data_IF_080749826492
#
_entry.id   IF_080749826492
#
_cell.length_a   1.000
_cell.length_b   1.000
_cell.length_c   1.000
_cell.angle_alpha   90.00
_cell.angle_beta   90.00
_cell.angle_gamma   90.00
#
_symmetry.space_group_name_H-M   'P 1'
#
loop_
_entity.id
_entity.type
_entity.pdbx_description
1 polymer ?
#
# COMPACT_ATOMS: atom_id res chain seq x y z
N UNK A 1 1.99 -36.98 -7.38
CA UNK A 1 2.09 -36.81 -6.14
C UNK A 1 3.52 -36.73 -5.77
N UNK A 2 3.94 -35.06 -5.21
CA UNK A 2 4.54 -35.27 -4.39
C UNK A 2 4.84 -35.54 -2.98
N UNK A 3 5.52 -35.87 -2.14
CA UNK A 3 5.71 -36.54 -0.66
C UNK A 3 5.39 -34.91 0.20
N UNK A 4 4.98 -34.78 1.48
CA UNK A 4 4.56 -33.55 2.34
C UNK A 4 5.85 -32.81 2.12
N UNK A 5 5.89 -31.39 1.73
CA UNK A 5 6.66 -30.48 2.43
C UNK A 5 5.65 -29.84 3.41
N UNK A 6 5.41 -29.92 4.55
CA UNK A 6 4.83 -29.37 5.49
C UNK A 6 4.43 -27.76 5.42
N UNK A 7 4.27 -26.58 5.02
CA UNK A 7 4.06 -25.55 5.02
C UNK A 7 4.37 -25.30 6.98
N UNK A 8 5.44 -24.41 6.66
CA UNK A 8 6.31 -24.29 8.60
C UNK A 8 5.72 -23.23 8.24
N UNK A 9 4.75 -22.64 8.78
CA UNK A 9 4.04 -21.24 9.88
C UNK A 9 5.15 -20.93 10.71
N UNK A 10 6.23 -19.83 10.33
CA UNK A 10 7.07 -19.65 10.97
C UNK A 10 6.40 -18.41 11.64
N UNK A 11 5.85 -18.95 13.61
CA UNK A 11 5.45 -17.99 14.24
C UNK A 11 6.32 -16.55 14.47
N UNK A 12 5.76 -15.74 14.45
CA UNK A 12 6.61 -14.14 15.23
C UNK A 12 5.55 -13.29 16.03
N UNK A 13 6.19 -13.22 16.98
CA UNK A 13 5.51 -12.66 18.59
C UNK A 13 6.75 -10.92 18.36
N UNK A 14 5.45 -9.95 18.61
CA UNK A 14 6.14 -8.91 19.05
C UNK A 14 4.99 -8.56 20.27
N UNK A 15 6.34 -7.55 21.31
CA UNK A 15 5.94 -7.40 22.54
C UNK A 15 6.50 -5.96 22.39
N UNK A 16 5.53 -4.68 22.49
CA UNK A 16 5.39 -3.68 22.40
C UNK A 16 4.99 -3.10 24.48
N UNK A 17 5.91 -1.91 24.63
CA UNK A 17 5.90 -1.18 26.08
C UNK A 17 6.09 0.05 25.28
N UNK A 18 4.93 0.93 26.31
CA UNK A 18 4.85 2.32 25.85
C UNK A 18 4.62 3.23 27.33
N UNK A 19 5.89 3.92 26.99
CA UNK A 19 4.89 4.97 27.85
C UNK A 19 4.09 6.14 27.39
N UNK A 20 3.11 6.44 27.74
CA UNK A 20 2.43 7.37 27.27
C UNK A 20 2.54 8.84 28.33
N UNK A 21 2.37 9.87 28.11
CA UNK A 21 1.99 11.72 28.49
C UNK A 21 0.69 12.33 27.95
N UNK A 22 -0.21 12.33 28.67
CA UNK A 22 -1.24 13.40 28.28
C UNK A 22 -1.15 14.62 29.08
N UNK A 23 -1.27 15.44 28.53
CA UNK A 23 -1.45 16.80 28.96
C UNK A 23 -2.61 17.82 28.29
N UNK A 24 -2.94 18.20 29.63
CA UNK A 24 -4.54 19.28 29.37
C UNK A 24 -3.89 21.01 28.64
N UNK A 25 -3.99 21.19 27.62
CA UNK A 25 -3.78 22.10 26.88
C UNK A 25 -4.90 23.20 27.11
N UNK A 26 -6.26 23.12 26.96
CA UNK A 26 -7.21 24.06 27.07
C UNK A 26 -8.04 23.39 27.82
N UNK A 27 -8.91 23.93 28.39
CA UNK A 27 -10.59 23.83 28.88
C UNK A 27 -11.28 24.66 28.65
N UNK A 28 -12.53 24.88 28.21
CA UNK A 28 -13.38 25.69 27.82
C UNK A 28 -14.33 26.20 28.37
N UNK A 29 -15.38 27.21 28.41
CA UNK A 29 -16.66 27.60 29.69
C UNK A 29 -17.35 26.46 29.78
N UNK A 30 -17.43 25.31 28.70
CA UNK A 30 -18.70 24.30 29.04
C UNK A 30 -17.60 23.16 30.00
N UNK A 31 -16.45 22.92 30.19
CA UNK A 31 -15.44 22.16 30.59
C UNK A 31 -15.27 21.21 29.90
N UNK A 32 -15.49 21.50 28.61
CA UNK A 32 -14.73 20.36 27.73
C UNK A 32 -13.16 20.57 27.67
N UNK A 33 -12.07 19.77 28.05
CA UNK A 33 -10.82 19.62 28.23
C UNK A 33 -10.01 19.76 26.66
N UNK A 34 -9.28 19.87 26.01
CA UNK A 34 -8.15 19.58 24.86
C UNK A 34 -7.15 18.79 25.54
N UNK A 35 -6.96 17.58 25.12
CA UNK A 35 -5.85 17.55 25.88
C UNK A 35 -4.65 16.37 24.78
N UNK A 36 -3.29 16.91 24.45
CA UNK A 36 -2.41 16.09 23.65
C UNK A 36 -1.55 15.16 24.70
N UNK A 37 -1.64 14.26 23.47
CA UNK A 37 -0.79 13.31 24.22
C UNK A 37 0.61 12.50 23.44
N UNK A 38 1.63 12.19 24.10
CA UNK A 38 3.19 12.26 23.59
C UNK A 38 3.87 11.06 24.20
N UNK A 39 4.43 10.00 22.98
CA UNK A 39 5.64 8.73 23.51
C UNK A 39 6.56 9.51 24.37
N UNK A 40 6.67 9.08 25.80
CA UNK A 40 7.87 9.50 26.50
C UNK A 40 8.88 8.08 26.27
N UNK A 41 8.26 7.16 26.13
CA UNK A 41 9.46 5.79 26.26
C UNK A 41 8.82 4.87 25.72
N UNK A 42 9.41 3.57 24.32
CA UNK A 42 8.92 2.97 23.67
C UNK A 42 9.99 1.79 23.46
N UNK A 43 9.77 0.59 23.66
CA UNK A 43 10.17 -0.89 24.17
C UNK A 43 9.76 -1.34 23.37
N UNK A 44 10.62 -2.31 21.97
CA UNK A 44 9.89 -3.34 21.05
C UNK A 44 11.02 -4.41 20.64
N UNK A 45 10.56 -5.53 21.15
CA UNK A 45 10.63 -6.94 20.70
C UNK A 45 10.11 -7.64 19.45
N UNK A 46 10.68 -7.65 18.49
CA UNK A 46 10.55 -9.36 17.63
C UNK A 46 10.68 -9.91 18.07
N UNK A 47 10.46 -11.57 17.72
CA UNK A 47 10.69 -13.21 17.87
C UNK A 47 10.43 -13.35 17.00
N UNK A 48 11.02 -14.24 16.25
CA UNK A 48 11.06 -15.17 14.58
C UNK A 48 11.29 -16.46 14.81
N UNK A 49 10.14 -17.37 15.21
CA UNK A 49 10.78 -18.75 15.81
C UNK A 49 11.72 -18.53 16.58
N UNK A 50 12.47 -19.55 16.92
CA UNK A 50 13.48 -19.57 18.01
C UNK A 50 14.78 -18.66 18.08
N UNK A 51 14.82 -17.54 16.95
CA UNK A 51 15.77 -16.73 16.69
C UNK A 51 16.11 -15.74 17.69
N UNK A 52 17.11 -14.92 18.18
CA UNK A 52 17.16 -14.25 19.33
C UNK A 52 16.13 -13.27 18.98
N UNK A 53 15.16 -12.51 20.15
CA UNK A 53 14.98 -11.08 19.60
C UNK A 53 15.61 -9.64 19.26
N UNK A 54 15.03 -9.53 18.27
CA UNK A 54 15.30 -8.15 17.97
C UNK A 54 14.45 -6.52 19.05
N UNK A 55 15.55 -6.62 19.53
CA UNK A 55 15.14 -5.19 20.84
C UNK A 55 15.26 -3.96 20.07
N UNK A 56 14.27 -2.88 19.69
CA UNK A 56 14.51 -1.60 19.76
C UNK A 56 14.13 -1.27 20.91
N UNK A 57 14.70 -0.35 21.83
CA UNK A 57 14.43 -0.05 23.07
C UNK A 57 14.82 1.46 23.40
N UNK A 58 14.11 2.54 23.50
CA UNK A 58 14.55 4.14 23.67
C UNK A 58 15.74 4.05 24.87
N UNK A 59 15.38 3.65 25.63
CA UNK A 59 16.44 3.68 26.42
C UNK A 59 17.75 4.13 26.35
N UNK A 60 17.93 3.28 25.10
CA UNK A 60 19.68 3.16 24.60
C UNK A 60 19.73 4.10 23.81
N UNK A 61 20.49 5.27 23.58
CA UNK A 61 20.75 6.53 22.86
C UNK A 61 20.92 6.19 21.04
N UNK A 62 21.38 4.96 20.74
CA UNK A 62 21.56 4.59 19.57
C UNK A 62 19.96 4.58 18.87
N UNK A 63 18.78 3.84 19.76
CA UNK A 63 17.55 3.38 19.06
C UNK A 63 16.92 4.77 19.38
N UNK A 64 17.10 5.25 20.55
CA UNK A 64 16.38 6.78 20.55
C UNK A 64 16.34 7.52 19.37
N UNK A 65 17.50 7.69 18.39
CA UNK A 65 17.62 8.37 17.29
C UNK A 65 16.78 7.84 16.61
N UNK A 66 16.77 6.65 16.42
CA UNK A 66 15.95 5.96 15.20
C UNK A 66 14.52 6.19 15.56
N UNK A 67 14.29 6.17 16.74
CA UNK A 67 12.71 6.41 17.29
C UNK A 67 12.68 8.03 17.59
N UNK A 68 13.55 8.87 16.95
CA UNK A 68 12.86 10.52 17.26
C UNK A 68 11.57 10.91 16.27
N UNK A 69 10.94 10.34 15.59
CA UNK A 69 10.09 10.47 14.47
C UNK A 69 8.90 10.47 16.14
N UNK A 70 8.72 9.70 16.69
CA UNK A 70 7.88 9.23 17.41
C UNK A 70 8.02 9.94 19.05
N UNK A 71 9.11 9.71 19.85
CA UNK A 71 9.64 10.38 21.44
C UNK A 71 9.47 11.74 21.42
N UNK A 72 8.62 12.40 22.57
CA UNK A 72 8.34 13.78 22.93
C UNK A 72 7.43 14.86 21.32
N UNK A 73 6.63 14.30 20.86
CA UNK A 73 6.24 14.80 19.96
C UNK A 73 4.60 14.80 20.24
N UNK A 74 3.65 16.00 20.16
CA UNK A 74 2.15 15.67 19.50
C UNK A 74 1.76 14.29 19.13
N UNK A 75 1.60 13.31 19.62
CA UNK A 75 1.06 12.49 18.38
C UNK A 75 -0.70 12.30 18.45
N UNK A 76 -1.24 13.04 19.08
CA UNK A 76 -2.84 12.76 19.45
C UNK A 76 -3.46 14.20 20.31
N UNK A 77 -4.35 14.40 19.20
CA UNK A 77 -5.10 15.86 19.98
C UNK A 77 -6.34 15.22 20.36
N UNK A 78 -7.02 15.41 21.35
CA UNK A 78 -8.28 14.43 21.87
C UNK A 78 -9.18 16.22 22.52
N UNK A 79 -10.46 15.85 22.51
CA UNK A 79 -11.55 17.03 23.36
C UNK A 79 -12.66 15.86 24.21
N UNK A 80 -12.35 15.99 25.32
CA UNK A 80 -13.22 15.41 26.30
C UNK A 80 -14.03 16.16 26.96
N UNK A 81 -15.58 15.66 27.30
CA UNK A 81 -16.16 16.48 28.61
C UNK A 81 -15.89 16.39 29.49
N UNK A 82 -16.59 17.28 30.60
CA UNK A 82 -16.05 16.81 32.28
C UNK A 82 -16.50 15.27 32.73
N UNK A 83 -16.96 14.57 31.85
CA UNK A 83 -17.06 12.91 32.52
C UNK A 83 -16.15 11.73 32.12
N UNK A 84 -14.76 12.62 31.15
CA UNK A 84 -13.83 12.10 30.50
C UNK A 84 -14.90 11.56 28.94
N UNK A 85 -15.91 11.83 28.52
CA UNK A 85 -16.17 11.20 26.81
C UNK A 85 -15.39 11.67 25.97
N UNK A 86 -14.86 10.79 24.81
CA UNK A 86 -14.36 11.46 23.77
C UNK A 86 -15.52 12.25 22.92
N UNK A 87 -15.27 13.45 22.33
CA UNK A 87 -16.23 14.45 21.55
C UNK A 87 -15.02 14.78 20.03
N UNK A 88 -14.03 14.76 20.09
CA UNK A 88 -13.48 14.73 19.09
C UNK A 88 -12.11 14.10 19.22
N UNK A 89 -11.57 14.45 17.81
CA UNK A 89 -10.28 13.39 17.55
C UNK A 89 -9.85 14.36 16.42
N UNK A 90 -8.91 15.38 16.71
CA UNK A 90 -8.29 15.85 15.68
C UNK A 90 -7.35 15.97 14.72
N UNK A 91 -6.38 15.06 15.33
CA UNK A 91 -5.02 14.63 14.90
C UNK A 91 -4.71 13.40 15.34
N UNK A 92 -4.62 12.39 14.73
CA UNK A 92 -3.95 10.74 15.15
C UNK A 92 -2.92 10.63 14.13
N UNK A 93 -1.85 10.68 14.33
CA UNK A 93 -0.51 10.33 13.47
C UNK A 93 -0.82 8.58 13.77
N UNK A 94 -1.05 8.10 14.70
CA UNK A 94 -1.16 6.20 14.48
C UNK A 94 -2.55 5.64 14.82
N UNK A 95 -3.10 5.01 13.98
CA UNK A 95 -4.22 4.17 14.37
C UNK A 95 -5.35 4.52 14.38
N UNK A 96 -6.94 3.65 14.54
CA UNK A 96 -8.10 4.79 14.45
C UNK A 96 -8.32 5.12 15.93
N UNK A 97 -9.14 6.57 15.53
CA UNK A 97 -9.36 7.53 16.94
C UNK A 97 -10.19 6.20 17.57
N UNK A 98 -11.13 5.28 17.52
CA UNK A 98 -12.15 4.43 18.12
C UNK A 98 -11.59 3.53 19.07
N UNK A 99 -10.49 3.52 19.05
CA UNK A 99 -9.61 2.55 20.36
C UNK A 99 -9.28 3.89 21.38
N UNK A 100 -9.45 4.79 21.26
CA UNK A 100 -8.88 5.90 22.47
C UNK A 100 -10.14 5.64 23.56
N UNK A 101 -11.28 5.18 23.00
CA UNK A 101 -13.08 5.05 23.83
C UNK A 101 -12.41 4.30 24.52
N UNK A 102 -11.81 3.24 24.84
CA UNK A 102 -11.70 2.35 25.62
C UNK A 102 -10.54 1.95 26.62
N UNK A 103 -9.44 3.45 25.99
CA UNK A 103 -8.40 3.34 27.16
C UNK A 103 -7.96 4.81 27.82
N UNK A 104 -6.99 4.75 28.82
CA UNK A 104 -7.23 5.54 29.94
C UNK A 104 -6.33 6.83 28.88
N UNK A 105 -6.70 8.40 29.46
CA UNK A 105 -7.26 8.36 30.27
C UNK A 105 -9.04 9.24 29.60
N UNK A 106 -9.60 8.12 29.00
CA UNK A 106 -11.05 8.62 27.87
C UNK A 106 -11.86 7.91 28.89
N UNK A 107 -11.74 7.04 29.55
CA UNK A 107 -13.02 6.04 30.58
C UNK A 107 -12.31 5.56 31.60
N UNK A 108 -12.61 6.18 32.61
CA UNK A 108 -12.08 5.80 34.15
C UNK A 108 -13.70 5.44 34.70
N UNK A 109 -13.94 4.56 34.88
CA UNK A 109 -14.82 4.36 36.49
C UNK A 109 -14.40 4.08 37.15
N UNK A 110 -14.53 4.70 38.32
CA UNK A 110 -13.67 4.45 39.42
C UNK A 110 -15.12 3.93 40.48
N UNK A 111 -14.08 3.01 41.63
CA UNK A 111 -15.06 2.22 42.76
C UNK A 111 -16.10 2.75 43.53
N UNK A 112 -17.20 3.43 44.08
CA UNK A 112 -17.98 3.98 43.99
C UNK A 112 -17.24 4.03 45.77
N UNK A 113 -16.84 3.18 46.23
CA UNK A 113 -16.32 3.05 47.66
C UNK A 113 -15.11 2.46 47.35
N UNK A 114 -13.84 2.75 49.25
CA UNK A 114 -12.72 1.84 49.39
C UNK A 114 -11.35 2.07 48.16
N UNK A 115 -11.28 3.30 48.79
CA UNK A 115 -10.21 3.79 47.64
C UNK A 115 -8.92 3.61 48.53
N UNK A 116 -8.15 2.28 48.29
CA UNK A 116 -7.00 1.75 48.60
C UNK A 116 -5.89 1.02 48.08
N UNK A 117 -4.29 1.50 48.19
CA UNK A 117 -3.34 0.70 47.23
C UNK A 117 -3.69 -0.71 47.84
N UNK A 118 -3.71 -1.31 45.93
CA UNK A 118 -3.40 -2.60 46.13
C UNK A 118 -5.27 -3.27 45.50
N UNK A 119 -6.40 -1.98 45.36
CA UNK A 119 -7.76 -2.83 45.19
C UNK A 119 -7.32 -2.77 43.21
N UNK A 120 -8.12 -4.05 43.08
CA UNK A 120 -8.58 -4.00 41.39
C UNK A 120 -10.01 -4.04 41.89
N UNK A 121 -10.55 -3.72 40.13
CA UNK A 121 -11.62 -4.28 39.56
C UNK A 121 -11.38 -4.38 38.44
N UNK A 122 -12.81 -5.11 37.35
CA UNK A 122 -12.73 -5.27 36.05
C UNK A 122 -13.78 -4.61 35.46
N UNK A 123 -14.03 -3.94 33.90
CA UNK A 123 -15.17 -3.76 33.47
C UNK A 123 -14.34 -4.62 31.96
N UNK A 124 -15.72 -4.90 31.32
CA UNK A 124 -15.83 -4.90 29.89
C UNK A 124 -16.04 -4.16 29.30
N UNK A 125 -15.35 -4.26 27.88
CA UNK A 125 -15.53 -2.75 26.86
C UNK A 125 -15.73 -3.81 25.55
N UNK A 126 -15.68 -3.00 24.34
CA UNK A 126 -15.89 -3.72 23.31
C UNK A 126 -15.10 -2.28 22.02
N UNK A 127 -13.83 -2.96 21.84
CA UNK A 127 -13.27 -2.08 20.62
C UNK A 127 -13.40 -2.65 19.18
N UNK A 128 -14.28 -1.76 18.78
CA UNK A 128 -14.30 -2.11 16.77
C UNK A 128 -12.62 -2.17 16.30
N UNK A 129 -12.07 -2.96 15.70
CA UNK A 129 -10.52 -2.78 14.88
C UNK A 129 -10.94 -2.01 13.60
N UNK A 130 -10.95 -1.02 13.12
CA UNK A 130 -10.63 -0.97 11.96
C UNK A 130 -9.64 -1.14 10.75
N UNK A 131 -9.55 -1.45 9.35
CA UNK A 131 -8.49 -1.65 8.23
C UNK A 131 -7.53 -0.43 8.61
N UNK A 132 -6.40 -0.76 9.04
CA UNK A 132 -5.54 -2.12 8.16
C UNK A 132 -5.94 -2.76 9.36
N UNK A 133 -6.20 -2.56 10.82
CA UNK A 133 -5.19 -3.27 11.72
C UNK A 133 -6.47 -4.58 12.13
N UNK A 134 -7.38 -4.75 11.22
CA UNK A 134 -8.63 -5.65 11.60
C UNK A 134 -9.65 -5.27 10.06
N UNK A 135 -10.87 -6.08 10.02
CA UNK A 135 -11.92 -5.86 9.15
C UNK A 135 -12.69 -5.07 9.26
N UNK A 136 -12.62 -4.30 10.97
CA UNK A 136 -14.07 -3.44 10.88
C UNK A 136 -14.82 -3.99 12.18
N UNK A 137 -14.51 -5.77 12.50
CA UNK A 137 -15.10 -6.38 13.62
C UNK A 137 -15.15 -5.77 15.14
N UNK A 138 -15.70 -6.15 16.01
CA UNK A 138 -15.84 -5.23 17.03
C UNK A 138 -15.75 -6.68 18.13
N UNK A 139 -14.96 -6.92 18.94
CA UNK A 139 -14.09 -7.26 19.67
C UNK A 139 -14.59 -6.86 21.19
N UNK A 140 -14.45 -8.11 22.15
CA UNK A 140 -14.69 -7.83 23.63
C UNK A 140 -13.53 -8.02 24.16
N UNK A 141 -13.10 -6.63 25.15
CA UNK A 141 -12.05 -6.87 26.52
C UNK A 141 -12.42 -7.21 27.65
N UNK A 142 -11.56 -7.44 28.58
CA UNK A 142 -11.62 -7.14 29.82
C UNK A 142 -10.27 -6.20 30.05
N UNK A 143 -10.83 -5.27 30.88
CA UNK A 143 -9.81 -4.57 31.87
C UNK A 143 -9.57 -4.31 32.99
N UNK A 144 -8.78 -4.71 33.56
CA UNK A 144 -8.41 -4.58 34.92
C UNK A 144 -8.02 -3.31 35.70
N UNK A 145 -8.53 -2.88 36.24
CA UNK A 145 -7.94 -1.41 37.38
C UNK A 145 -7.18 -1.39 38.13
N UNK A 146 -6.10 -1.04 38.62
CA UNK A 146 -5.56 -1.14 39.95
C UNK A 146 -4.98 -0.29 40.72
N UNK A 147 -5.59 0.23 41.54
CA UNK A 147 -4.95 1.26 42.88
C UNK A 147 -3.73 1.13 43.18
N UNK A 148 -2.63 1.30 42.60
CA UNK A 148 -1.39 1.69 42.79
C UNK A 148 -0.37 2.72 44.10
N UNK A 149 -0.51 3.17 44.09
CA UNK A 149 -0.73 4.43 44.49
C UNK A 149 -1.58 5.65 44.70
N UNK A 150 -0.90 6.19 46.02
CA UNK A 150 -1.43 7.44 46.28
C UNK A 150 -0.48 8.71 46.58
N UNK A 151 -0.41 9.98 46.03
CA UNK A 151 0.46 10.74 46.24
C UNK A 151 -0.46 12.38 46.83
N UNK A 152 -0.48 12.91 47.52
CA UNK A 152 -1.47 13.47 47.99
C UNK A 152 -3.12 13.48 47.49
N UNK A 153 -3.99 14.47 46.56
CA UNK A 153 -4.77 14.23 46.19
C UNK A 153 -5.01 13.76 45.21
N UNK A 154 -4.11 13.06 44.18
CA UNK A 154 -3.34 12.53 43.10
C UNK A 154 -3.38 10.46 43.19
N UNK A 155 -4.14 9.49 42.58
CA UNK A 155 -3.78 8.41 42.03
C UNK A 155 -3.10 8.20 41.16
N UNK A 156 -2.24 6.73 41.65
CA UNK A 156 -1.93 6.27 39.97
C UNK A 156 -2.43 4.96 39.97
N UNK A 157 -3.11 4.84 38.59
CA UNK A 157 -4.09 3.64 38.22
C UNK A 157 -3.27 2.58 37.54
N UNK A 158 -3.13 1.41 37.45
CA UNK A 158 -2.40 0.30 36.68
C UNK A 158 -4.07 -0.05 36.07
N UNK A 159 -3.23 0.07 35.00
CA UNK A 159 -4.17 -0.74 33.67
C UNK A 159 -3.86 -1.61 33.23
N UNK A 160 -4.29 -3.02 33.41
CA UNK A 160 -4.52 -4.22 32.13
C UNK A 160 -5.46 -4.66 31.45
N UNK A 161 -5.26 -4.76 29.97
CA UNK A 161 -6.57 -5.14 29.07
C UNK A 161 -6.07 -6.21 28.88
N UNK A 162 -7.14 -7.07 28.72
CA UNK A 162 -6.52 -8.69 28.13
C UNK A 162 -8.17 -8.69 27.06
N UNK A 163 -7.97 -9.81 25.95
CA UNK A 163 -9.30 -10.20 25.14
C UNK A 163 -9.70 -11.17 25.59
N UNK A 164 -11.11 -11.53 25.93
CA UNK A 164 -12.22 -12.02 26.22
C UNK A 164 -12.28 -13.16 24.92
N UNK A 165 -12.09 -12.32 24.02
CA UNK A 165 -12.50 -13.45 22.48
C UNK A 165 -10.96 -12.72 21.60
N UNK A 166 -10.08 -13.74 21.94
CA UNK A 166 -8.96 -13.57 20.65
C UNK A 166 -9.56 -13.05 19.33
N UNK A 167 -8.71 -11.68 18.88
CA UNK A 167 -9.48 -11.54 17.41
C UNK A 167 -8.62 -12.59 16.92
N UNK A 168 -9.29 -12.49 15.82
CA UNK A 168 -8.90 -14.09 14.56
C UNK A 168 -7.62 -13.35 14.29
N UNK A 169 -6.36 -13.78 14.56
CA UNK A 169 -4.84 -13.13 14.38
C UNK A 169 -5.62 -12.74 12.48
N UNK A 170 -5.60 -11.27 12.29
CA UNK A 170 -5.46 -11.21 11.14
C UNK A 170 -4.47 -11.59 10.61
N UNK A 171 -3.72 -12.52 9.60
CA UNK A 171 -2.54 -12.63 9.06
C UNK A 171 -1.81 -11.35 8.83
N UNK A 172 -1.55 -10.89 9.69
CA UNK A 172 -0.59 -9.57 9.86
C UNK A 172 0.72 -9.62 9.38
N UNK A 173 1.26 -10.10 8.04
CA UNK A 173 2.25 -10.34 7.97
C UNK A 173 2.90 -8.39 8.45
N UNK A 174 4.21 -9.66 9.47
CA UNK A 174 4.85 -8.76 9.90
C UNK A 174 5.00 -7.08 9.40
N UNK A 175 4.74 -5.78 10.39
CA UNK A 175 5.31 -4.25 9.85
C UNK A 175 6.20 -4.34 9.48
N UNK A 176 6.48 -4.75 8.24
CA UNK A 176 7.30 -4.58 7.03
C UNK A 176 6.59 -4.53 5.67
N UNK A 177 5.04 -4.75 5.93
CA UNK A 177 4.19 -4.85 5.22
C UNK A 177 4.10 -4.45 3.35
N UNK A 178 4.70 -3.45 3.27
CA UNK A 178 4.74 -2.47 1.96
C UNK A 178 5.82 -2.67 1.27
N UNK A 179 6.80 -3.36 1.15
CA UNK A 179 7.85 -3.66 0.15
C UNK A 179 7.41 -4.91 -0.32
N UNK A 180 6.65 -6.18 0.33
CA UNK A 180 6.62 -7.28 -0.41
C UNK A 180 5.57 -6.87 -1.72
N UNK A 181 4.65 -6.08 -2.00
CA UNK A 181 3.75 -5.61 -2.80
C UNK A 181 3.91 -4.21 -3.69
N UNK A 182 5.34 -3.85 -3.82
CA UNK A 182 6.01 -3.24 -4.87
C UNK A 182 6.29 -4.35 -6.30
N UNK A 183 6.18 -4.33 -6.95
CA UNK A 183 6.49 -5.12 -8.63
C UNK A 183 8.14 -5.29 -8.53
N UNK A 184 9.04 -4.57 -7.96
CA UNK A 184 10.62 -4.20 -7.74
C UNK A 184 10.33 -5.40 -6.61
N UNK A 185 9.63 -6.11 -5.39
CA UNK A 185 10.22 -6.92 -4.47
C UNK A 185 9.88 -8.24 -5.49
N UNK A 186 9.04 -8.39 -5.97
CA UNK A 186 8.56 -9.56 -7.13
C UNK A 186 9.78 -9.53 -7.72
N UNK A 187 9.99 -8.95 -8.93
CA UNK A 187 11.55 -8.63 -9.56
C UNK A 187 12.38 -9.70 -8.60
N UNK A 188 13.05 -8.96 -7.50
CA UNK A 188 13.76 -9.64 -6.52
C UNK A 188 13.66 -11.13 -6.40
N UNK A 189 12.57 -11.48 -6.49
CA UNK A 189 11.94 -13.29 -5.49
C UNK A 189 12.53 -13.56 -6.72
N UNK A 190 12.08 -13.21 -7.86
CA UNK A 190 12.44 -14.14 -9.20
C UNK A 190 13.55 -14.30 -9.56
N UNK A 191 14.27 -13.19 -9.84
CA UNK A 191 15.65 -13.15 -9.91
C UNK A 191 16.50 -14.16 -8.68
N UNK A 192 16.44 -13.67 -7.13
CA UNK A 192 16.92 -14.95 -6.44
C UNK A 192 16.50 -16.14 -6.61
N UNK A 193 15.25 -16.28 -7.10
CA UNK A 193 14.93 -17.92 -7.27
C UNK A 193 15.19 -18.30 -8.36
N UNK A 194 16.06 -17.52 -9.60
CA UNK A 194 17.25 -18.42 -10.52
C UNK A 194 18.21 -18.39 -9.98
N UNK A 195 19.08 -18.01 -9.19
CA UNK A 195 20.18 -17.45 -8.69
C UNK A 195 20.93 -18.58 -8.03
N UNK A 196 22.12 -19.38 -8.37
CA UNK A 196 22.61 -20.02 -7.55
C UNK A 196 23.10 -19.36 -6.18
N UNK A 197 23.51 -19.81 -5.05
CA UNK A 197 24.02 -19.39 -3.49
C UNK A 197 25.28 -18.87 -3.55
N UNK A 198 26.28 -19.20 -4.53
CA UNK A 198 27.06 -18.25 -4.85
C UNK A 198 27.09 -16.98 -5.73
N UNK A 199 25.80 -16.60 -5.86
CA UNK A 199 25.68 -14.92 -6.62
C UNK A 199 25.60 -14.39 -5.66
N UNK A 200 26.28 -13.03 -5.01
CA UNK A 200 26.07 -11.92 -4.20
C UNK A 200 24.97 -11.16 -4.99
N UNK A 201 23.69 -10.88 -4.40
CA UNK A 201 22.96 -9.42 -4.88
C UNK A 201 23.47 -8.23 -4.28
N UNK A 202 23.41 -7.23 -4.97
CA UNK A 202 23.70 -5.86 -4.75
C UNK A 202 22.95 -5.19 -4.94
N UNK A 203 21.64 -4.78 -4.04
CA UNK A 203 20.72 -3.71 -4.83
C UNK A 203 20.80 -2.08 -4.57
N UNK A 204 20.54 -1.81 -5.58
CA UNK A 204 20.50 -0.02 -5.72
C UNK A 204 19.34 0.87 -5.90
N UNK A 205 19.35 1.62 -5.07
CA UNK A 205 17.77 2.09 -4.80
C UNK A 205 17.98 3.54 -6.18
N UNK A 206 17.58 3.80 -7.43
CA UNK A 206 17.65 5.04 -8.37
C UNK A 206 16.94 5.82 -7.86
N UNK A 207 15.33 5.63 -7.49
CA UNK A 207 14.27 6.61 -6.98
C UNK A 207 13.79 7.55 -8.45
N UNK A 208 13.91 5.96 -9.80
CA UNK A 208 13.66 6.84 -10.89
C UNK A 208 14.36 8.02 -11.28
N UNK A 209 15.33 8.71 -10.66
CA UNK A 209 16.06 9.77 -10.89
C UNK A 209 17.40 9.33 -11.63
N UNK A 210 17.38 10.07 -12.63
CA UNK A 210 18.38 9.09 -14.14
C UNK A 210 19.88 9.78 -13.70
N UNK A 211 20.42 10.91 -12.52
CA UNK A 211 21.52 11.14 -12.00
C UNK A 211 21.86 9.82 -11.28
N UNK A 212 21.10 9.38 -10.61
CA UNK A 212 21.26 8.00 -9.76
C UNK A 212 21.42 6.64 -10.19
N UNK A 213 20.65 6.77 -11.27
CA UNK A 213 20.86 5.67 -12.33
C UNK A 213 22.24 5.43 -12.84
N UNK A 214 22.69 6.54 -13.66
CA UNK A 214 24.03 7.02 -14.10
C UNK A 214 25.22 6.86 -13.39
N UNK A 215 25.05 7.19 -11.89
CA UNK A 215 26.01 7.32 -10.77
C UNK A 215 25.65 5.37 -10.65
N UNK A 216 25.22 5.10 -10.59
CA UNK A 216 24.90 3.12 -10.08
C UNK A 216 25.49 2.68 -11.16
N UNK A 217 24.89 3.09 -12.63
CA UNK A 217 25.50 2.32 -13.73
C UNK A 217 27.02 2.48 -14.26
N UNK A 218 27.81 3.62 -13.95
CA UNK A 218 29.37 3.85 -14.37
C UNK A 218 30.18 3.17 -12.77
N UNK A 219 28.91 3.02 -11.32
CA UNK A 219 30.36 1.73 -10.63
C UNK A 219 30.02 0.67 -10.71
N UNK A 220 28.90 -0.14 -11.27
CA UNK A 220 28.45 -1.25 -11.25
C UNK A 220 29.04 -2.06 -12.63
N UNK A 221 29.24 -1.37 -13.39
CA UNK A 221 30.14 -1.64 -14.34
C UNK A 221 31.72 -2.23 -14.63
N UNK A 222 32.25 -1.67 -12.86
CA UNK A 222 33.36 -2.14 -12.59
C UNK A 222 32.99 -3.48 -11.29
N UNK A 223 32.14 -3.08 -10.60
CA UNK A 223 31.89 -3.84 -9.16
C UNK A 223 31.04 -4.90 -9.42
N UNK A 224 30.50 -5.32 -10.45
CA UNK A 224 29.41 -6.48 -10.40
C UNK A 224 29.33 -7.35 -11.81
N UNK A 225 29.54 -8.52 -11.79
CA UNK A 225 29.85 -9.51 -12.87
C UNK A 225 28.37 -9.33 -14.35
N UNK A 226 27.61 -9.00 -13.90
CA UNK A 226 26.36 -8.66 -14.74
C UNK A 226 25.27 -7.50 -13.82
N UNK A 227 24.49 -6.95 -14.94
CA UNK A 227 23.54 -5.73 -14.20
C UNK A 227 22.18 -6.40 -14.95
N UNK A 228 21.15 -6.40 -14.09
CA UNK A 228 19.86 -6.08 -13.98
C UNK A 228 19.22 -5.26 -13.66
N UNK A 229 18.56 -4.14 -14.78
CA UNK A 229 18.78 -2.76 -14.65
C UNK A 229 16.93 -2.41 -14.74
N UNK A 230 16.15 -1.74 -13.93
CA UNK A 230 15.15 -1.29 -14.26
C UNK A 230 15.03 0.72 -14.39
N UNK A 231 15.60 0.53 -15.94
CA UNK A 231 15.68 1.89 -16.52
C UNK A 231 14.70 3.31 -16.21
N UNK A 232 15.20 3.88 -15.78
CA UNK A 232 14.35 5.46 -15.32
C UNK A 232 13.95 5.76 -17.34
N UNK A 233 14.42 5.57 -18.04
CA UNK A 233 14.14 5.40 -19.59
C UNK A 233 14.81 7.14 -20.23
N UNK A 234 15.50 7.66 -19.24
CA UNK A 234 15.85 9.13 -19.49
C UNK A 234 16.69 8.86 -20.82
N UNK A 235 16.49 9.75 -21.80
CA UNK A 235 17.57 9.34 -22.64
C UNK A 235 18.81 9.95 -22.58
N UNK A 236 19.34 10.80 -21.60
CA UNK A 236 20.56 11.19 -21.34
C UNK A 236 21.82 10.48 -20.60
N UNK A 237 20.81 8.93 -20.67
CA UNK A 237 21.52 7.90 -19.99
C UNK A 237 21.76 6.60 -20.85
N UNK A 238 20.72 7.09 -21.97
CA UNK A 238 21.38 6.07 -23.46
C UNK A 238 23.25 5.96 -23.71
N UNK A 239 23.65 7.09 -24.12
CA UNK A 239 24.86 6.94 -24.35
C UNK A 239 25.24 6.09 -23.20
N UNK A 240 25.42 6.57 -21.75
CA UNK A 240 26.15 5.38 -21.28
C UNK A 240 26.07 4.02 -20.96
N UNK A 241 24.23 3.57 -21.39
CA UNK A 241 24.24 2.39 -21.12
C UNK A 241 24.86 1.33 -22.82
N UNK A 242 25.00 2.64 -23.80
CA UNK A 242 25.30 1.75 -25.26
C UNK A 242 27.24 1.53 -24.51
N UNK A 243 27.24 2.16 -23.78
CA UNK A 243 29.12 2.50 -23.83
C UNK A 243 29.27 1.35 -22.75
N UNK A 244 28.28 1.22 -21.74
CA UNK A 244 28.54 0.18 -21.24
C UNK A 244 28.60 -1.43 -21.54
N UNK A 245 27.64 -1.46 -22.63
CA UNK A 245 28.05 -2.85 -23.40
C UNK A 245 28.90 -2.83 -24.23
N UNK A 246 29.07 -1.91 -25.07
CA UNK A 246 30.48 -1.89 -25.65
C UNK A 246 31.75 -2.50 -25.06
N UNK A 247 31.71 -2.50 -23.59
CA UNK A 247 32.61 -3.02 -23.17
C UNK A 247 31.99 -4.51 -23.16
N UNK A 248 31.17 -5.19 -23.40
CA UNK A 248 31.05 -6.63 -22.97
C UNK A 248 30.17 -6.95 -21.42
N UNK A 249 30.37 -5.94 -20.92
CA UNK A 249 29.38 -5.65 -19.46
C UNK A 249 28.11 -6.88 -19.97
N UNK A 250 27.71 -7.50 -19.39
CA UNK A 250 26.14 -8.60 -19.35
C UNK A 250 25.55 -6.79 -18.54
N UNK A 251 24.30 -6.92 -19.58
CA UNK A 251 23.16 -5.63 -18.93
C UNK A 251 22.04 -7.15 -19.42
N UNK A 252 20.76 -6.55 -18.98
CA UNK A 252 19.51 -7.13 -18.95
C UNK A 252 18.78 -5.86 -18.33
N UNK A 253 17.93 -5.33 -19.19
CA UNK A 253 16.86 -4.37 -18.46
C UNK A 253 15.52 -5.34 -18.35
N UNK A 254 14.60 -4.75 -17.08
CA UNK A 254 13.45 -5.09 -16.92
C UNK A 254 12.22 -4.18 -16.89
N UNK A 255 11.14 -4.56 -17.34
CA UNK A 255 9.81 -3.84 -16.94
C UNK A 255 9.76 -2.72 -18.07
N UNK A 256 11.20 -2.10 -18.95
CA UNK A 256 11.27 -0.76 -19.18
C UNK A 256 12.33 -0.97 -20.36
N UNK A 257 11.86 -0.78 -21.47
CA UNK A 257 13.21 -0.61 -22.77
C UNK A 257 13.51 1.24 -23.12
N UNK A 258 15.42 0.89 -22.80
CA UNK A 258 15.44 2.39 -23.30
C UNK A 258 15.67 2.53 -24.46
N UNK A 259 15.05 3.49 -25.55
CA UNK A 259 15.02 3.56 -26.50
C UNK A 259 16.19 3.56 -27.66
N UNK A 260 16.25 2.52 -28.60
CA UNK A 260 17.71 2.83 -29.47
C UNK A 260 18.89 1.83 -28.73
N UNK A 261 18.70 1.03 -27.61
CA UNK A 261 19.74 0.66 -26.77
C UNK A 261 19.71 -1.21 -27.30
N UNK A 262 20.31 -1.70 -27.98
CA UNK A 262 20.40 -3.03 -28.40
C UNK A 262 20.67 -3.54 -26.84
N UNK A 263 19.65 -4.06 -25.92
CA UNK A 263 20.16 -4.63 -25.19
C UNK A 263 19.34 -5.85 -24.84
N UNK A 264 19.81 -7.14 -23.94
CA UNK A 264 18.50 -7.43 -23.46
C UNK A 264 17.46 -6.99 -22.98
N UNK A 265 16.04 -7.79 -23.01
CA UNK A 265 15.18 -6.66 -22.10
C UNK A 265 14.42 -7.94 -21.66
N UNK A 266 13.85 -8.10 -20.34
CA UNK A 266 12.57 -8.66 -20.19
C UNK A 266 11.39 -7.88 -19.40
N UNK A 267 10.42 -7.71 -20.33
CA UNK A 267 9.18 -6.89 -20.04
C UNK A 267 7.71 -7.47 -20.55
N UNK A 268 6.55 -6.87 -19.94
CA UNK A 268 5.08 -7.48 -20.48
C UNK A 268 5.04 -6.37 -21.42
N UNK A 269 4.57 -7.29 -22.28
CA UNK A 269 3.74 -6.95 -23.65
C UNK A 269 2.59 -5.75 -23.32
N UNK A 270 3.24 -4.25 -22.74
CA UNK A 270 2.35 -3.59 -22.39
C UNK A 270 1.29 -3.12 -23.69
N UNK A 271 1.48 -3.08 -24.60
CA UNK A 271 0.54 -2.84 -26.07
C UNK A 271 -0.59 -3.61 -26.14
N UNK A 272 -0.18 -4.92 -26.05
CA UNK A 272 -1.26 -6.05 -26.39
C UNK A 272 -2.08 -6.29 -25.44
N UNK A 273 -1.12 -6.04 -23.76
CA UNK A 273 -2.38 -6.65 -22.60
C UNK A 273 -3.15 -5.33 -22.47
N UNK A 274 -2.95 -4.10 -23.20
CA UNK A 274 -3.89 -2.84 -22.71
C UNK A 274 -4.76 -3.22 -23.38
N UNK A 275 -4.56 -3.51 -25.37
CA UNK A 275 -5.30 -3.55 -25.95
C UNK A 275 -6.35 -4.54 -25.89
N UNK A 276 -6.17 -5.67 -24.85
CA UNK A 276 -6.89 -7.16 -24.38
C UNK A 276 -7.77 -6.41 -23.75
N UNK A 277 -7.62 -5.59 -22.67
CA UNK A 277 -8.03 -4.70 -21.75
C UNK A 277 -9.27 -4.01 -22.25
N UNK A 278 -9.00 -2.60 -22.92
CA UNK A 278 -9.74 -1.75 -23.48
C UNK A 278 -10.56 -2.30 -24.78
N UNK A 279 -9.89 -3.34 -25.28
CA UNK A 279 -11.00 -4.55 -26.41
C UNK A 279 -12.46 -4.92 -25.61
N UNK A 280 -11.95 -5.44 -24.18
CA UNK A 280 -12.83 -5.72 -23.38
C UNK A 280 -14.16 -4.96 -22.91
N UNK A 281 -13.50 -3.79 -22.91
CA UNK A 281 -14.44 -2.39 -22.61
C UNK A 281 -15.43 -2.16 -23.68
N UNK A 282 -14.89 -2.23 -24.40
CA UNK A 282 -15.67 -1.75 -25.95
C UNK A 282 -16.80 -2.50 -26.31
N UNK A 283 -16.24 -3.95 -26.37
CA UNK A 283 -17.34 -4.94 -26.79
C UNK A 283 -18.04 -5.30 -25.15
N UNK A 284 -17.95 -4.68 -24.01
CA UNK A 284 -18.93 -4.79 -23.43
C UNK A 284 -19.88 -2.88 -23.60
N UNK A 285 -19.79 -2.43 -24.94
CA UNK A 285 -20.31 -1.47 -25.10
C UNK A 285 -20.10 0.02 -24.90
N UNK A 286 -18.95 -0.08 -24.08
CA UNK A 286 -18.29 1.39 -23.49
C UNK A 286 -17.42 2.09 -25.13
N UNK A 287 -18.25 3.37 -25.15
CA UNK A 287 -17.39 4.20 -25.89
C UNK A 287 -17.04 5.83 -25.99
N UNK A 288 -16.97 6.11 -24.96
CA UNK A 288 -16.36 7.18 -24.35
C UNK A 288 -15.78 6.72 -22.75
N UNK A 289 -14.29 6.73 -22.77
CA UNK A 289 -13.39 5.54 -22.15
C UNK A 289 -12.30 6.91 -21.56
N UNK A 290 -12.47 7.09 -20.68
CA UNK A 290 -11.45 8.28 -20.05
C UNK A 290 -10.22 7.23 -20.04
N UNK A 291 -8.68 8.22 -19.95
CA UNK A 291 -7.44 7.45 -19.82
C UNK A 291 -6.46 7.82 -18.28
N UNK A 292 -6.63 7.29 -17.28
CA UNK A 292 -5.79 8.45 -16.11
C UNK A 292 -4.08 7.96 -16.28
N UNK A 293 -3.65 8.24 -16.69
CA UNK A 293 -1.67 8.08 -17.40
C UNK A 293 -0.62 9.00 -16.60
N UNK A 294 0.70 8.75 -16.42
CA UNK A 294 1.64 9.67 -16.09
C UNK A 294 2.17 10.39 -17.78
N UNK A 295 1.91 11.55 -17.02
CA UNK A 295 3.20 12.38 -18.13
C UNK A 295 4.08 12.24 -18.91
N UNK A 296 4.63 11.25 -18.39
CA UNK A 296 6.25 10.73 -18.70
C UNK A 296 5.96 9.78 -19.60
N UNK A 297 5.61 10.09 -20.90
CA UNK A 297 5.39 9.12 -22.43
C UNK A 297 6.27 8.73 -22.94
N UNK A 298 7.61 9.14 -22.41
CA UNK A 298 9.37 8.55 -22.52
C UNK A 298 9.41 7.49 -22.08
N UNK A 299 8.88 7.10 -21.03
CA UNK A 299 8.69 5.64 -20.88
C UNK A 299 8.12 4.48 -21.28
N UNK A 300 8.93 3.20 -21.22
CA UNK A 300 8.03 2.71 -22.58
C UNK A 300 6.99 1.93 -22.67
N UNK A 301 6.78 1.70 -21.12
CA UNK A 301 5.01 0.57 -19.93
C UNK A 301 4.56 2.05 -20.48
N UNK A 302 4.86 3.28 -20.13
CA UNK A 302 3.63 4.39 -20.07
C UNK A 302 3.05 4.63 -21.27
N UNK A 303 4.32 5.03 -22.34
CA UNK A 303 3.98 4.90 -23.91
C UNK A 303 2.94 4.18 -24.74
N UNK A 304 3.55 2.41 -24.85
CA UNK A 304 3.02 1.34 -25.18
C UNK A 304 1.64 1.25 -24.47
N UNK A 305 1.43 1.44 -23.43
CA UNK A 305 -0.10 1.44 -22.71
C UNK A 305 -0.89 2.56 -23.56
N UNK A 306 -0.50 3.70 -23.59
CA UNK A 306 -1.26 5.03 -24.23
C UNK A 306 -1.74 4.77 -25.50
N UNK A 307 -0.12 3.91 -26.62
CA UNK A 307 -0.71 3.80 -28.17
C UNK A 307 -1.81 2.85 -28.09
N UNK A 308 -1.91 1.61 -27.06
CA UNK A 308 -2.95 0.77 -27.24
C UNK A 308 -4.51 1.49 -26.88
N UNK A 309 -4.20 2.28 -26.19
CA UNK A 309 -5.90 3.04 -25.80
C UNK A 309 -6.44 4.28 -26.90
N UNK A 310 -4.94 5.38 -27.81
CA UNK A 310 -5.18 5.76 -28.88
C UNK A 310 -5.87 4.82 -29.76
N UNK A 311 -5.07 4.05 -30.03
CA UNK A 311 -5.80 2.78 -31.06
C UNK A 311 -7.29 2.24 -30.75
N UNK A 312 -7.52 2.27 -29.71
CA UNK A 312 -8.75 1.50 -29.78
C UNK A 312 -9.58 2.94 -29.18
N UNK A 313 -9.73 4.20 -29.33
CA UNK A 313 -10.39 5.48 -29.31
C UNK A 313 -10.53 5.84 -30.85
N UNK A 314 -9.62 5.59 -31.27
CA UNK A 314 -9.49 5.55 -32.98
C UNK A 314 -10.27 4.44 -33.47
N UNK A 315 -10.07 2.95 -33.31
CA UNK A 315 -11.58 2.01 -33.79
C UNK A 315 -13.15 2.70 -33.23
N UNK A 316 -12.93 3.60 -32.28
CA UNK A 316 -14.37 4.09 -32.13
C UNK A 316 -14.59 5.37 -32.43
N UNK A 317 -13.94 6.01 -33.55
CA UNK A 317 -13.95 7.09 -34.18
C UNK A 317 -13.75 8.43 -33.65
N UNK A 318 -12.99 8.51 -32.64
CA UNK A 318 -12.19 9.72 -31.51
C UNK A 318 -11.08 10.25 -32.71
N UNK A 319 -11.45 11.60 -33.18
CA UNK A 319 -10.65 12.51 -33.81
C UNK A 319 -9.34 13.23 -32.67
N UNK A 320 -9.94 13.37 -31.42
CA UNK A 320 -9.86 14.41 -30.84
C UNK A 320 -9.82 13.63 -29.12
N UNK A 321 -8.81 12.67 -28.82
CA UNK A 321 -9.05 12.27 -27.44
C UNK A 321 -8.32 12.77 -26.18
N UNK A 322 -8.34 13.84 -26.50
CA UNK A 322 -7.40 15.14 -25.40
C UNK A 322 -8.13 14.85 -23.76
N UNK A 323 -9.50 15.41 -24.66
CA UNK A 323 -10.45 15.82 -23.59
C UNK A 323 -11.17 14.78 -22.78
N UNK A 324 -11.00 12.97 -22.73
CA UNK A 324 -10.56 11.87 -22.08
C UNK A 324 -9.40 11.66 -21.31
N UNK A 325 -8.29 12.04 -21.51
CA UNK A 325 -6.51 11.98 -21.05
C UNK A 325 -6.73 13.02 -19.65
N UNK A 326 -6.12 12.10 -19.09
CA UNK A 326 -5.71 12.54 -17.70
C UNK A 326 -3.83 12.46 -17.49
N UNK A 327 -3.56 13.53 -17.71
CA UNK A 327 -1.45 13.35 -17.33
C UNK A 327 -1.58 13.80 -16.12
N UNK A 328 -0.97 12.99 -15.28
CA UNK A 328 -0.17 13.90 -13.50
C UNK A 328 0.82 13.59 -14.07
N UNK A 329 1.39 14.25 -13.41
CA UNK A 329 2.94 14.21 -12.91
C UNK A 329 3.56 12.82 -12.56
N UNK A 330 4.57 12.06 -13.16
CA UNK A 330 5.26 10.90 -12.54
C UNK A 330 6.02 11.55 -11.58
N UNK A 331 5.49 11.25 -10.01
CA UNK A 331 6.47 11.57 -9.03
C UNK A 331 6.65 11.08 -8.03
N UNK A 332 7.86 10.55 -7.34
CA UNK A 332 7.69 9.35 -6.28
C UNK A 332 7.11 10.23 -4.91
N UNK A 333 7.10 11.12 -5.46
CA UNK A 333 6.66 11.93 -3.48
C UNK A 333 5.18 12.92 -3.97
N UNK A 334 4.72 12.31 -4.85
CA UNK A 334 3.41 12.84 -4.87
C UNK A 334 2.42 12.37 -3.50
N UNK A 335 2.00 13.30 -2.80
CA UNK A 335 1.22 13.09 -1.47
C UNK A 335 0.20 12.63 -2.05
N UNK A 336 -0.32 11.58 -1.30
CA UNK A 336 -0.98 10.76 -1.91
C UNK A 336 -2.47 11.47 -1.64
N UNK A 337 -2.92 12.35 -0.36
CA UNK A 337 -4.21 13.27 -0.47
C UNK A 337 -3.74 14.02 -1.66
N UNK A 338 -2.88 14.95 -2.24
CA UNK A 338 -2.81 15.24 -3.85
C UNK A 338 -3.54 14.87 -4.71
N UNK A 339 -2.66 13.65 -4.99
CA UNK A 339 -3.42 12.70 -5.91
C UNK A 339 -4.73 12.32 -6.11
N UNK A 340 -5.08 11.72 -4.73
CA UNK A 340 -6.65 11.43 -4.39
C UNK A 340 -7.39 12.95 -4.96
N UNK A 341 -7.40 14.33 -4.32
CA UNK A 341 -7.82 15.28 -4.78
C UNK A 341 -7.69 15.83 -6.23
N UNK A 342 -6.66 15.64 -6.97
CA UNK A 342 -6.70 15.54 -8.57
C UNK A 342 -7.37 14.28 -9.31
N UNK A 343 -7.15 13.68 -9.21
CA UNK A 343 -8.27 12.33 -9.80
C UNK A 343 -9.02 12.78 -9.54
N UNK A 344 -10.20 13.19 -8.46
CA UNK A 344 -11.42 13.39 -8.01
C UNK A 344 -11.93 14.46 -8.86
N UNK A 345 -11.47 15.20 -8.82
CA UNK A 345 -11.73 16.75 -9.52
C UNK A 345 -11.82 16.23 -11.73
N UNK A 346 -10.69 15.76 -11.69
CA UNK A 346 -10.10 14.54 -12.80
C UNK A 346 -11.88 14.27 -13.23
N UNK A 347 -11.83 12.89 -12.51
CA UNK A 347 -13.25 12.50 -12.68
C UNK A 347 -14.34 13.35 -12.65
N UNK A 348 -14.88 14.05 -11.45
CA UNK A 348 -15.75 14.49 -11.45
C UNK A 348 -16.08 15.69 -12.68
N UNK A 349 -14.71 16.22 -13.61
CA UNK A 349 -15.26 17.12 -14.55
C UNK A 349 -15.77 15.99 -15.67
N UNK A 350 -15.18 14.73 -15.71
CA UNK A 350 -15.46 13.77 -16.77
C UNK A 350 -16.74 13.11 -16.63
N UNK A 351 -17.62 13.28 -15.18
CA UNK A 351 -18.71 12.56 -15.07
C UNK A 351 -19.98 13.60 -15.82
N UNK A 352 -19.61 15.25 -15.73
CA UNK A 352 -20.47 15.91 -15.87
C UNK A 352 -20.30 16.79 -16.69
N UNK A 353 -19.24 16.75 -18.00
CA UNK A 353 -19.06 16.75 -19.54
C UNK A 353 -20.14 16.54 -20.13
N UNK A 354 -20.94 17.15 -21.30
CA UNK A 354 -21.15 16.50 -22.66
C UNK A 354 -20.84 15.16 -23.08
N UNK A 355 -21.45 13.94 -23.26
CA UNK A 355 -21.08 12.63 -23.66
C UNK A 355 -20.31 12.33 -22.17
N UNK A 356 -21.05 12.10 -20.92
CA UNK A 356 -20.24 11.83 -19.86
C UNK A 356 -19.02 10.13 -19.99
N UNK A 357 -18.08 10.12 -19.32
CA UNK A 357 -17.30 8.43 -19.84
C UNK A 357 -18.14 7.99 -18.88
N UNK A 358 -18.21 6.37 -19.48
CA UNK A 358 -19.04 5.06 -18.89
C UNK A 358 -17.64 3.96 -18.48
N UNK A 359 -16.48 4.15 -18.72
CA UNK A 359 -15.14 3.89 -18.17
C UNK A 359 -14.02 4.12 -17.99
N UNK A 360 -12.99 3.96 -16.97
CA UNK A 360 -11.83 4.48 -16.60
C UNK A 360 -10.58 3.73 -16.89
N UNK A 361 -9.41 3.49 -17.93
CA UNK A 361 -8.33 3.21 -17.93
C UNK A 361 -7.01 3.83 -17.01
N UNK A 362 -7.00 3.08 -16.08
CA UNK A 362 -5.79 3.45 -15.13
C UNK A 362 -4.52 2.57 -15.08
N UNK A 363 -3.48 3.79 -15.75
CA UNK A 363 -2.12 3.10 -15.80
C UNK A 363 -1.71 2.43 -14.81
N UNK A 364 -2.09 2.28 -13.70
CA UNK A 364 -1.12 1.56 -12.40
C UNK A 364 -2.77 1.86 -11.51
N UNK A 365 -2.61 0.59 -10.74
CA UNK A 365 -3.54 0.85 -9.45
C UNK A 365 -3.45 1.88 -8.75
N UNK A 366 -2.38 2.78 -8.51
CA UNK A 366 -2.62 3.42 -7.80
C UNK A 366 -3.44 4.83 -8.19
N UNK A 367 -3.73 4.83 -9.21
CA UNK A 367 -4.80 5.45 -9.89
C UNK A 367 -6.34 4.99 -9.72
N UNK A 368 -6.15 3.65 -9.89
CA UNK A 368 -7.24 2.64 -9.59
C UNK A 368 -8.36 3.24 -8.65
N UNK A 369 -7.16 2.83 -7.43
CA UNK A 369 -7.21 3.06 -6.01
C UNK A 369 -7.87 4.68 -5.70
N UNK A 370 -7.61 5.81 -6.07
CA UNK A 370 -7.81 7.45 -5.90
C UNK A 370 -9.24 7.34 -7.04
N UNK A 371 -9.39 6.93 -7.81
CA UNK A 371 -10.74 6.28 -8.63
C UNK A 371 -11.98 5.77 -8.15
N UNK A 372 -11.46 5.11 -7.35
CA UNK A 372 -12.76 4.03 -6.69
C UNK A 372 -13.16 4.91 -5.26
N UNK A 373 -11.80 5.73 -4.46
CA UNK A 373 -12.20 6.55 -3.15
C UNK A 373 -13.21 7.64 -4.33
N UNK A 374 -12.71 8.51 -4.99
CA UNK A 374 -13.26 9.81 -5.93
C UNK A 374 -14.85 9.06 -6.11
N UNK A 375 -15.13 7.93 -6.41
CA UNK A 375 -16.36 7.23 -6.93
C UNK A 375 -17.30 7.21 -5.46
N UNK A 376 -16.92 6.63 -4.35
CA UNK A 376 -17.43 6.85 -3.10
C UNK A 376 -17.91 8.37 -2.93
N UNK A 377 -16.80 8.80 -2.78
CA UNK A 377 -17.13 10.45 -2.34
C UNK A 377 -18.51 10.98 -3.34
N UNK A 378 -18.54 10.53 -4.45
CA UNK A 378 -19.66 11.42 -5.79
C UNK A 378 -20.66 10.29 -5.50
N UNK A 379 -20.82 9.08 -4.86
CA UNK A 379 -21.70 8.00 -5.20
C UNK A 379 -22.11 7.43 -6.53
N UNK A 380 -21.10 7.43 -6.94
CA UNK A 380 -20.71 6.14 -8.13
C UNK A 380 -20.53 4.64 -7.40
N UNK A 381 -21.37 3.89 -8.18
CA UNK A 381 -21.29 2.63 -8.17
C UNK A 381 -20.29 1.92 -9.24
N UNK A 382 -19.01 1.26 -8.81
CA UNK A 382 -18.72 0.30 -9.65
C UNK A 382 -18.38 -1.11 -9.45
N UNK A 383 -18.55 -1.82 -10.57
CA UNK A 383 -19.07 -1.42 -11.99
C UNK A 383 -20.21 -1.05 -12.32
N UNK A 384 -21.50 -1.17 -11.68
CA UNK A 384 -22.56 -0.18 -12.22
C UNK A 384 -22.25 1.05 -12.93
N UNK A 385 -22.10 1.46 -12.68
CA UNK A 385 -22.46 2.90 -13.21
C UNK A 385 -20.68 3.50 -13.74
N UNK A 386 -20.01 3.14 -13.59
CA UNK A 386 -18.40 3.46 -14.03
C UNK A 386 -17.33 2.19 -13.73
N UNK A 387 -17.32 1.76 -14.93
CA UNK A 387 -16.42 0.53 -14.95
C UNK A 387 -14.44 1.01 -15.20
N UNK A 388 -13.97 0.34 -14.13
CA UNK A 388 -12.78 0.58 -13.64
C UNK A 388 -11.85 -0.92 -14.93
N UNK A 389 -10.87 -0.30 -15.58
CA UNK A 389 -9.76 -1.50 -16.27
C UNK A 389 -8.16 -0.60 -15.39
N UNK A 390 -7.83 -1.37 -14.66
CA UNK A 390 -6.32 -1.25 -13.76
C UNK A 390 -5.08 -2.09 -14.80
N UNK A 391 -3.91 -1.46 -14.96
CA UNK A 391 -2.81 -2.55 -15.49
C UNK A 391 -2.54 -2.81 -13.75
N UNK A 392 -2.30 -3.57 -13.30
CA UNK A 392 -2.26 -3.73 -11.72
C UNK A 392 -0.36 -4.60 -11.81
N UNK A 393 0.04 -3.91 -10.95
CA UNK A 393 1.66 -4.16 -11.07
C UNK A 393 1.56 -5.44 -9.73
N UNK A 394 0.67 -5.42 -8.71
CA UNK A 394 0.86 -6.13 -7.43
C UNK A 394 -0.30 -7.07 -7.90
N UNK A 395 -0.05 -7.87 -6.86
CA UNK A 395 -1.16 -8.95 -6.36
C UNK A 395 -2.07 -7.97 -5.56
N UNK A 396 -3.82 -8.37 -5.58
CA UNK A 396 -4.78 -7.17 -4.97
C UNK A 396 -4.50 -7.03 -3.85
N UNK A 397 -4.25 -5.77 -3.22
CA UNK A 397 -4.28 -5.00 -1.78
C UNK A 397 -5.87 -5.43 -1.22
N UNK A 398 -6.55 -5.88 -2.08
CA UNK A 398 -8.17 -5.59 -1.46
C UNK A 398 -9.32 -6.49 -1.93
N UNK A 399 -8.66 -7.83 -1.39
CA UNK A 399 -9.52 -8.63 -2.44
C UNK A 399 -11.13 -8.20 -2.91
N UNK A 400 -11.85 -7.64 -1.95
CA UNK A 400 -13.33 -7.43 -2.00
C UNK A 400 -13.47 -6.21 -3.28
N UNK A 401 -12.48 -5.01 -3.25
CA UNK A 401 -12.39 -3.61 -3.73
C UNK A 401 -12.10 -4.30 -5.35
N UNK A 402 -11.01 -5.58 -5.59
CA UNK A 402 -10.13 -5.84 -6.70
C UNK A 402 -10.97 -6.34 -7.49
N UNK A 403 -12.45 -7.45 -7.15
CA UNK A 403 -13.26 -8.13 -7.68
C UNK A 403 -14.03 -6.72 -8.86
N UNK A 404 -14.50 -5.36 -8.08
CA UNK A 404 -15.58 -4.54 -8.74
C UNK A 404 -15.10 -3.95 -10.03
N UNK A 405 -13.36 -4.70 -10.15
CA UNK A 405 -12.37 -3.73 -11.62
C UNK A 405 -11.59 -4.61 -12.22
N UNK A 406 -11.61 -4.57 -13.93
CA UNK A 406 -10.96 -5.52 -15.06
C UNK A 406 -9.07 -4.82 -14.08
N UNK A 407 -9.16 -6.06 -14.50
CA UNK A 407 -7.20 -6.05 -14.13
C UNK A 407 -6.44 -6.61 -14.68
N UNK A 408 -5.47 -5.85 -15.66
CA UNK A 408 -4.12 -6.96 -16.24
C UNK A 408 -2.96 -6.93 -15.31
N UNK A 409 -3.03 -7.85 -14.68
CA UNK A 409 -2.13 -8.88 -13.84
C UNK A 409 -0.78 -8.50 -14.46
N UNK A 410 0.23 -7.88 -14.54
CA UNK A 410 1.85 -8.38 -14.71
C UNK A 410 2.60 -9.76 -14.46
N UNK A 411 3.36 -10.39 -14.77
CA UNK A 411 4.32 -12.02 -14.33
C UNK A 411 5.64 -11.04 -14.11
N UNK A 412 5.65 -10.23 -12.73
CA UNK A 412 6.73 -9.44 -12.65
C UNK A 412 7.82 -11.04 -11.80
N UNK A 413 7.45 -12.00 -11.10
CA UNK A 413 8.11 -12.68 -10.59
C UNK A 413 8.51 -13.67 -11.81
N UNK A 414 7.98 -13.89 -12.74
CA UNK A 414 8.70 -14.55 -13.77
C UNK A 414 9.47 -13.72 -14.81
N UNK A 415 9.07 -12.63 -14.78
CA UNK A 415 10.04 -11.70 -15.43
C UNK A 415 11.55 -11.82 -15.06
N UNK A 416 11.51 -11.76 -13.95
CA UNK A 416 12.53 -11.30 -12.77
C UNK A 416 13.31 -12.70 -12.79
N UNK A 417 12.63 -13.74 -12.73
CA UNK A 417 13.30 -14.82 -12.86
C UNK A 417 14.03 -15.15 -14.41
N UNK A 418 13.24 -14.33 -15.54
CA UNK A 418 13.50 -14.55 -17.03
C UNK A 418 14.93 -13.57 -16.78
N UNK A 419 14.86 -12.83 -16.43
CA UNK A 419 16.31 -11.78 -16.54
C UNK A 419 17.45 -12.11 -15.30
N UNK A 420 16.97 -13.30 -15.01
CA UNK A 420 18.32 -13.70 -13.89
C UNK A 420 18.86 -14.80 -15.22
N UNK A 421 18.17 -16.04 -15.25
CA UNK A 421 18.58 -16.61 -16.23
C UNK A 421 19.27 -15.82 -17.48
N UNK A 422 18.27 -15.02 -18.18
CA UNK A 422 19.14 -14.44 -19.22
C UNK A 422 20.85 -13.80 -19.04
N UNK A 423 20.93 -13.00 -17.81
CA UNK A 423 22.54 -12.49 -17.57
C UNK A 423 22.98 -13.56 -16.70
N UNK A 424 22.81 -14.61 -16.40
CA UNK A 424 23.41 -15.95 -16.22
C UNK A 424 24.36 -16.04 -17.35
N UNK A 425 23.49 -16.54 -18.44
CA UNK A 425 24.24 -16.84 -19.51
C UNK A 425 24.82 -15.95 -20.36
N UNK A 426 24.70 -14.86 -20.43
CA UNK A 426 25.74 -14.15 -20.32
C UNK A 426 27.18 -14.14 -19.75
N UNK A 427 27.10 -13.73 -18.27
CA UNK A 427 28.24 -13.90 -17.31
C UNK A 427 29.01 -15.40 -17.59
N UNK A 428 28.67 -16.19 -18.20
CA UNK A 428 28.97 -17.36 -18.61
C UNK A 428 29.51 -17.49 -19.99
N UNK A 429 29.43 -16.62 -20.57
CA UNK A 429 29.98 -16.04 -21.83
C UNK A 429 28.98 -16.96 -23.02
N UNK A 430 28.18 -16.93 -23.18
CA UNK A 430 26.99 -17.07 -24.54
C UNK A 430 27.28 -16.30 -25.12
N UNK A 431 27.13 -16.19 -26.15
CA UNK A 431 26.87 -15.27 -27.36
C UNK A 431 25.80 -15.24 -28.00
N UNK A 432 24.31 -14.66 -28.03
CA UNK A 432 23.17 -14.47 -28.55
C UNK A 432 23.28 -13.35 -29.19
N UNK A 433 22.31 -13.12 -29.51
CA UNK A 433 21.97 -11.85 -30.06
C UNK A 433 21.16 -10.68 -29.04
N UNK A 434 21.37 -9.53 -28.81
CA UNK A 434 20.15 -9.00 -27.99
C UNK A 434 19.14 -9.28 -28.18
N UNK A 435 17.46 -9.58 -27.25
CA UNK A 435 16.66 -10.03 -27.25
C UNK A 435 15.74 -9.46 -26.54
N UNK A 436 14.25 -8.86 -27.24
CA UNK A 436 13.25 -7.98 -25.70
C UNK A 436 12.27 -9.62 -25.87
N UNK A 437 12.61 -10.23 -24.80
CA UNK A 437 11.61 -10.94 -24.11
C UNK A 437 10.47 -10.76 -23.95
N UNK A 438 8.88 -10.58 -24.14
CA UNK A 438 7.99 -10.16 -23.75
C UNK A 438 7.05 -11.66 -23.33
N UNK A 439 6.41 -11.03 -22.39
CA UNK A 439 5.15 -12.03 -21.42
C UNK A 439 4.24 -10.97 -21.68
N UNK A 440 2.76 -11.71 -21.65
CA UNK A 440 1.44 -10.86 -21.68
C UNK A 440 1.27 -10.80 -20.41
N UNK A 441 0.23 -9.83 -19.94
CA UNK A 441 -0.70 -9.40 -18.78
C UNK A 441 -1.66 -10.20 -18.56
N UNK A 442 -1.94 -10.73 -17.50
CA UNK A 442 -2.71 -11.90 -17.25
C UNK A 442 -4.27 -10.90 -16.55
N UNK A 443 -5.64 -10.93 -18.01
CA UNK A 443 -6.46 -10.64 -17.47
C UNK A 443 -8.14 -10.87 -16.72
N UNK A 444 -7.95 -9.93 -15.83
CA UNK A 444 -9.03 -10.57 -14.70
C UNK A 444 -10.33 -9.41 -14.61
N UNK A 445 -11.62 -9.99 -15.54
CA UNK A 445 -11.99 -9.03 -15.70
C UNK A 445 -13.03 -9.05 -14.21
N UNK A 446 -14.13 -7.53 -14.22
CA UNK A 446 -14.55 -7.54 -12.86
C UNK A 446 -15.86 -8.31 -12.90
N UNK A 447 -16.26 -8.76 -11.88
CA UNK A 447 -16.91 -9.88 -11.22
C UNK A 447 -18.30 -8.66 -11.32
N UNK A 448 -19.52 -9.17 -12.05
CA UNK A 448 -20.82 -8.31 -12.29
C UNK A 448 -21.60 -8.80 -11.05
N UNK A 449 -22.22 -8.40 -9.97
CA UNK A 449 -23.41 -8.73 -9.30
C UNK A 449 -24.48 -9.72 -10.31
N UNK A 450 -24.88 -10.64 -10.41
CA UNK A 450 -25.62 -11.14 -11.06
C UNK A 450 -27.23 -11.19 -11.27
N UNK A 451 -27.45 -10.12 -9.84
CA UNK A 451 -29.26 -9.99 -9.63
C UNK A 451 -29.70 -9.02 -9.96
N UNK A 452 -28.54 -7.94 -10.54
CA UNK A 452 -28.85 -6.40 -11.25
C UNK A 452 -29.71 -5.56 -9.91
N UNK A 453 -29.22 -5.91 -8.86
CA UNK A 453 -29.42 -4.86 -7.87
C UNK A 453 -28.63 -4.02 -7.50
N UNK A 454 -29.08 -2.82 -7.74
CA UNK A 454 -28.57 -1.57 -7.45
C UNK A 454 -27.74 -1.96 -6.09
N UNK A 455 -26.96 -2.76 -5.41
CA UNK A 455 -26.55 -2.01 -4.71
C UNK A 455 -25.79 -0.74 -4.71
N UNK A 456 -26.19 0.25 -4.00
CA UNK A 456 -25.66 1.76 -3.37
C UNK A 456 -24.89 0.81 -2.55
N UNK A 457 -22.97 0.75 -2.80
CA UNK A 457 -22.18 0.29 -1.73
C UNK A 457 -22.57 1.75 -0.49
N UNK A 458 -23.79 1.84 0.16
CA UNK A 458 -23.62 2.24 1.34
C UNK A 458 -23.11 1.43 2.26
N UNK A 459 -22.25 1.75 3.12
CA UNK A 459 -22.08 0.78 4.23
C UNK A 459 -23.12 0.53 5.18
N UNK A 460 -23.99 -0.07 4.84
CA UNK A 460 -25.43 0.01 5.82
C UNK A 460 -25.17 -1.66 6.75
N UNK A 461 -25.05 -1.29 7.68
CA UNK A 461 -24.77 -2.10 9.10
C UNK A 461 -26.72 -2.18 8.99
N UNK A 462 -27.42 -3.08 8.19
CA UNK A 462 -28.57 -3.51 8.15
C UNK A 462 -28.68 -4.43 9.56
N UNK A 463 -29.29 -3.47 10.82
CA UNK A 463 -29.89 -4.36 11.65
C UNK A 463 -31.13 -4.71 11.74
N UNK A 464 -30.71 -6.31 11.15
CA UNK A 464 -32.22 -6.93 11.55
C UNK A 464 -32.43 -7.11 13.31
N UNK A 465 -33.26 -6.30 13.45
CA UNK A 465 -33.93 -6.11 14.42
C UNK A 465 -34.97 -7.44 14.46
N UNK A 466 -34.44 -8.99 14.76
CA UNK A 466 -35.29 -9.73 14.78
C UNK A 466 -35.73 -9.82 15.98
N UNK A 467 -37.39 -9.37 15.95
CA UNK A 467 -38.64 -9.57 17.46
C UNK A 467 -39.12 -10.43 16.95
N UNK A 468 -39.12 -11.32 18.08
CA UNK A 468 -39.39 -12.71 18.68
C UNK A 468 -39.25 -12.78 19.87
N UNK A 469 -40.05 -13.58 21.15
CA UNK A 469 -41.80 -13.34 20.55
C UNK A 469 -42.52 -13.03 22.21
#
# INVERSE_FOLDING_TARGET
QFPGQQKQTRQTTSDLQLTREWTVQAVDAMGIATLQMRILSLRSELRRGEEEPLIRDSAQPEHAKEMAAFLNKGLVTVRLDGRGRLLAVTEVRSGSAQRLEVELPFRLILPEEGWEAGRSWQRQARVKIDPPLGVGDSYTLEQKYTLLRRQGNLWTVGLSTRWTEEPPLAEQAAVFPFMHDYPQVEYLRGIRSALPDHYNLLLCETRNDPHLEAQYLRRMQHEADGIICYPTCDPKNNSLLHRILDTGKPVVCVDRHPQGIPCDVVMTDNYMSALTGLRHLTANGHRTIAHFTDDALYVSSIRERYEAYLQVMQELVWDDVQPLVRLFPMHESVRLDYLAQAVHDALFTLMHQPGPISAVFCLHDYYMVAVLEACDRMGISVPEDLEVLSFADAPPLMTRVTRSVHRLVQQVYEMGRTAAIRLQSRINGEVMPSEVMTTLASFYPAERNPQGERKVITPTLSYHKEEKP
#
